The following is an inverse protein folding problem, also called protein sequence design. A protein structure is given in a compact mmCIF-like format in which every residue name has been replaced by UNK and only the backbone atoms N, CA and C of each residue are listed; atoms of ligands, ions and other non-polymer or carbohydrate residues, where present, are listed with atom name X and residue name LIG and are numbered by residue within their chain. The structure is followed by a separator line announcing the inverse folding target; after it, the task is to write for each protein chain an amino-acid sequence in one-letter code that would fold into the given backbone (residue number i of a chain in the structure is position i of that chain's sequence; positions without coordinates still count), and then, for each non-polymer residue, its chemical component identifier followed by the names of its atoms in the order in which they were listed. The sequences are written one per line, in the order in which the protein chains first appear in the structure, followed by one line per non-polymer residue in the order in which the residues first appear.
data_IF_710336948163
#
_entry.id   IF_710336948163
#
_cell.length_a   1.000
_cell.length_b   1.000
_cell.length_c   1.000
_cell.angle_alpha   90.00
_cell.angle_beta   90.00
_cell.angle_gamma   90.00
#
_symmetry.space_group_name_H-M   'P 1'
#
loop_
_entity.id
_entity.type
_entity.pdbx_description
1 polymer ?
#
# COMPACT_ATOMS: atom_id res chain seq x y z
N UNK A 1 22.94 1.62 10.05
CA UNK A 1 22.89 -0.31 9.52
C UNK A 1 21.85 -0.66 10.07
N UNK A 2 20.62 -0.74 9.19
CA UNK A 2 19.55 -1.52 9.20
C UNK A 2 19.01 -2.58 8.08
N UNK A 3 20.56 -2.79 8.00
CA UNK A 3 20.07 -3.61 6.23
C UNK A 3 20.57 -5.01 6.55
N UNK A 4 21.00 -5.52 7.68
CA UNK A 4 21.19 -7.13 7.73
C UNK A 4 20.41 -7.73 9.06
N UNK A 5 19.19 -7.26 9.45
CA UNK A 5 18.63 -8.11 10.12
C UNK A 5 17.26 -9.26 9.47
N UNK A 6 17.39 -10.14 9.34
CA UNK A 6 16.93 -11.00 8.92
C UNK A 6 15.47 -10.91 9.30
N UNK A 7 15.20 -10.93 11.08
CA UNK A 7 13.86 -10.41 11.65
C UNK A 7 13.16 -9.07 11.27
N UNK A 8 13.89 -8.20 10.83
CA UNK A 8 13.20 -7.11 10.47
C UNK A 8 12.74 -6.97 9.24
N UNK A 9 13.30 -7.68 7.96
CA UNK A 9 13.02 -8.13 6.54
C UNK A 9 11.53 -9.32 6.83
N UNK A 10 11.50 -10.11 7.90
CA UNK A 10 10.23 -11.04 7.90
C UNK A 10 9.30 -10.23 8.61
N UNK A 11 9.06 -9.36 9.37
CA UNK A 11 8.33 -8.50 10.42
C UNK A 11 7.83 -7.54 8.97
N UNK A 12 8.76 -6.84 8.00
CA UNK A 12 8.16 -6.41 7.08
C UNK A 12 7.36 -6.95 5.71
N UNK A 13 7.87 -8.38 5.92
CA UNK A 13 6.93 -9.05 4.97
C UNK A 13 5.43 -9.29 5.39
N UNK A 14 5.34 -9.60 6.73
CA UNK A 14 4.26 -10.43 7.34
C UNK A 14 3.62 -9.03 7.66
N UNK A 15 4.04 -7.90 7.71
CA UNK A 15 3.40 -6.39 7.62
C UNK A 15 2.56 -5.78 6.37
N UNK A 16 3.14 -6.36 5.11
CA UNK A 16 2.33 -6.22 3.65
C UNK A 16 1.66 -6.93 3.68
N UNK A 17 2.04 -8.54 4.03
CA UNK A 17 0.88 -9.62 3.68
C UNK A 17 -0.39 -9.08 4.07
N UNK A 18 -0.33 -8.76 5.52
CA UNK A 18 -2.05 -8.59 6.25
C UNK A 18 -2.33 -7.17 6.07
N UNK A 19 -2.12 -6.03 5.05
CA UNK A 19 -2.43 -5.15 4.62
C UNK A 19 -3.41 -5.23 3.72
N UNK A 20 -5.25 -5.17 3.69
CA UNK A 20 -5.67 -5.21 2.88
C UNK A 20 -5.30 -4.02 1.43
N UNK A 21 -5.09 -4.99 0.47
CA UNK A 21 -4.98 -4.47 -1.37
C UNK A 21 -6.09 -4.06 -1.59
N UNK A 22 -6.28 -2.48 -2.49
CA UNK A 22 -7.47 -2.33 -3.39
C UNK A 22 -6.89 -1.79 -4.84
N UNK A 23 -7.62 -2.44 -5.91
CA UNK A 23 -7.34 -1.85 -6.89
C UNK A 23 -8.64 -1.08 -7.26
N UNK A 24 -8.10 0.03 -8.33
CA UNK A 24 -8.66 0.99 -8.27
C UNK A 24 -7.52 2.05 -9.33
N UNK A 25 -8.66 2.78 -10.26
CA UNK A 25 -7.60 4.05 -11.16
C UNK A 25 -6.91 5.20 -10.20
N UNK A 26 -5.99 5.72 -10.69
CA UNK A 26 -5.07 6.55 -10.17
C UNK A 26 -5.40 7.62 -10.29
N UNK A 27 -6.36 9.03 -9.51
CA UNK A 27 -6.25 10.15 -9.94
C UNK A 27 -5.39 11.36 -9.47
N UNK A 28 -4.64 11.68 -10.36
CA UNK A 28 -3.70 12.92 -10.01
C UNK A 28 -4.44 14.37 -9.90
N UNK A 29 -3.83 14.80 -8.97
CA UNK A 29 -4.21 16.51 -8.48
C UNK A 29 -3.35 17.24 -9.20
N UNK A 30 -3.23 18.49 -8.93
CA UNK A 30 -2.33 19.57 -9.55
C UNK A 30 -1.46 19.93 -8.21
N UNK A 31 -2.12 19.38 -6.81
CA UNK A 31 -1.48 19.64 -5.88
C UNK A 31 -0.29 18.41 -4.86
N UNK A 32 0.36 18.04 -5.72
CA UNK A 32 1.02 16.94 -5.45
C UNK A 32 1.01 15.67 -4.72
N UNK A 33 -0.60 15.31 -4.06
CA UNK A 33 -1.00 14.09 -3.94
C UNK A 33 -1.92 13.53 -5.46
N UNK A 34 -2.18 12.55 -4.68
CA UNK A 34 -3.46 11.80 -5.61
C UNK A 34 -4.39 10.69 -4.56
N UNK A 35 -5.54 10.45 -5.71
CA UNK A 35 -6.42 9.51 -5.25
C UNK A 35 -5.97 8.50 -5.70
N UNK A 36 -6.50 6.99 -4.82
CA UNK A 36 -6.95 5.83 -5.58
C UNK A 36 -7.73 5.55 -5.67
N UNK A 37 -8.88 5.97 -7.05
CA UNK A 37 -10.38 5.49 -6.87
C UNK A 37 -10.70 4.16 -7.16
N UNK A 38 -11.32 3.47 -5.57
CA UNK A 38 -11.49 2.37 -5.77
C UNK A 38 -13.03 2.08 -6.30
N UNK A 39 -13.43 1.13 -7.34
CA UNK A 39 -14.86 1.18 -7.09
C UNK A 39 -15.74 0.49 -6.29
N UNK A 40 -16.56 0.91 -5.17
CA UNK A 40 -17.01 0.61 -4.49
C UNK A 40 -18.25 0.00 -5.04
N UNK A 41 -18.20 -0.47 -5.70
CA UNK A 41 -19.65 -1.50 -6.28
C UNK A 41 -19.87 -3.06 -5.04
N UNK A 42 -19.57 -2.74 -3.92
CA UNK A 42 -20.56 -3.15 -3.04
C UNK A 42 -21.45 -2.86 -2.35
N UNK A 43 -22.93 -3.11 -2.96
CA UNK A 43 -24.12 -2.82 -2.26
C UNK A 43 -24.16 -2.61 -0.97
#
# INVERSE_FOLDING_TARGET
MFQDNPLLAQLKQQLHSQTPRAEGVVKATEKGFGFLEVDAQKS
#
